data_IF_464000253637
#
_entry.id   IF_464000253637
#
_cell.length_a   1.000
_cell.length_b   1.000
_cell.length_c   1.000
_cell.angle_alpha   90.00
_cell.angle_beta   90.00
_cell.angle_gamma   90.00
#
_symmetry.space_group_name_H-M   'P 1'
#
loop_
_entity.id
_entity.type
_entity.pdbx_description
1 polymer ?
#
# COMPACT_ATOMS: atom_id res chain seq x y z
N UNK A 1 -11.74 -4.69 9.75
CA UNK A 1 -12.29 -4.53 11.14
C UNK A 1 -13.93 -4.16 10.54
N UNK A 2 -14.92 -5.25 10.38
CA UNK A 2 -15.81 -5.36 9.91
C UNK A 2 -16.88 -4.58 10.78
N UNK A 3 -18.00 -3.54 10.02
CA UNK A 3 -18.47 -2.75 10.83
C UNK A 3 -19.64 -3.40 11.38
N UNK A 4 -19.90 -5.16 10.96
CA UNK A 4 -20.64 -6.19 11.73
C UNK A 4 -20.61 -5.87 13.25
N UNK A 5 -18.82 -6.34 13.23
CA UNK A 5 -18.56 -6.49 14.78
C UNK A 5 -18.77 -5.39 15.75
N UNK A 6 -18.85 -4.10 14.83
CA UNK A 6 -18.51 -2.97 15.78
C UNK A 6 -20.58 -2.74 16.30
N UNK A 7 -21.19 -2.81 15.31
CA UNK A 7 -22.34 -3.32 16.01
C UNK A 7 -22.88 -4.39 16.81
N UNK A 8 -22.55 -5.06 16.65
CA UNK A 8 -22.85 -6.32 17.80
C UNK A 8 -22.13 -5.55 18.84
N UNK A 9 -20.99 -5.61 19.39
CA UNK A 9 -20.52 -5.16 20.50
C UNK A 9 -21.05 -3.77 20.70
N UNK A 10 -21.59 -3.22 20.24
CA UNK A 10 -22.07 -1.95 20.61
C UNK A 10 -23.52 -2.17 20.98
N UNK A 11 -24.32 -3.58 20.37
CA UNK A 11 -25.57 -4.10 21.01
C UNK A 11 -25.26 -4.98 22.44
N UNK A 12 -23.96 -5.62 22.49
CA UNK A 12 -24.17 -6.41 23.37
C UNK A 12 -23.63 -5.41 25.37
N UNK A 13 -22.78 -4.27 24.73
CA UNK A 13 -22.79 -3.34 25.78
C UNK A 13 -23.81 -2.76 26.28
N UNK A 14 -24.88 -2.41 25.27
CA UNK A 14 -26.35 -1.90 25.44
C UNK A 14 -27.18 -2.81 26.51
N UNK A 15 -26.95 -4.18 25.98
CA UNK A 15 -28.02 -4.80 26.56
C UNK A 15 -27.14 -5.46 28.07
N UNK A 16 -25.71 -5.43 28.39
CA UNK A 16 -25.12 -5.87 29.99
C UNK A 16 -25.24 -4.16 30.79
N UNK A 17 -25.48 -3.35 29.90
CA UNK A 17 -26.02 -2.28 30.73
C UNK A 17 -27.55 -1.75 31.18
N UNK A 18 -28.32 -2.69 30.00
CA UNK A 18 -29.71 -1.98 30.38
C UNK A 18 -30.48 -3.29 31.31
N UNK A 19 -30.10 -4.55 31.47
CA UNK A 19 -30.63 -5.37 31.74
C UNK A 19 -29.82 -6.62 32.56
N UNK A 20 -29.06 -6.69 33.89
CA UNK A 20 -27.98 -7.37 34.35
C UNK A 20 -28.90 -8.72 34.65
N UNK A 21 -29.93 -9.70 34.74
CA UNK A 21 -30.78 -10.49 35.35
C UNK A 21 -30.22 -11.49 34.60
N UNK A 22 -30.75 -11.37 33.60
CA UNK A 22 -30.55 -12.58 32.42
C UNK A 22 -29.20 -12.90 31.87
N UNK A 23 -28.24 -13.86 32.15
CA UNK A 23 -27.40 -14.39 32.52
C UNK A 23 -26.99 -15.32 31.45
N UNK A 24 -28.33 -15.85 30.88
CA UNK A 24 -28.09 -16.62 29.63
C UNK A 24 -28.25 -16.29 28.42
N UNK A 25 -28.55 -15.40 28.51
CA UNK A 25 -28.58 -13.99 27.03
C UNK A 25 -27.30 -13.61 26.41
N UNK A 26 -26.73 -12.88 27.75
CA UNK A 26 -25.14 -12.15 27.69
C UNK A 26 -24.42 -13.28 27.67
N UNK A 27 -24.48 -14.65 27.69
CA UNK A 27 -23.35 -15.71 27.24
C UNK A 27 -23.88 -16.20 25.90
N UNK A 28 -24.77 -16.20 25.41
CA UNK A 28 -25.34 -16.28 24.10
C UNK A 28 -24.98 -15.11 22.81
N UNK A 29 -25.18 -14.54 23.55
CA UNK A 29 -24.53 -12.95 22.56
C UNK A 29 -22.51 -12.90 23.15
N UNK A 30 -22.53 -13.49 23.92
CA UNK A 30 -20.69 -13.31 24.24
C UNK A 30 -20.45 -14.78 23.18
N UNK A 31 -20.99 -15.63 22.96
CA UNK A 31 -20.33 -16.81 21.81
C UNK A 31 -20.47 -16.59 20.84
N UNK A 32 -21.95 -15.47 19.91
CA UNK A 32 -21.80 -14.72 18.60
C UNK A 32 -20.88 -14.22 18.69
N UNK A 33 -20.30 -13.21 19.28
CA UNK A 33 -19.04 -12.13 19.25
C UNK A 33 -18.12 -12.75 18.80
N UNK A 34 -17.50 -13.60 19.89
CA UNK A 34 -16.69 -14.88 19.55
C UNK A 34 -16.46 -15.66 18.24
N UNK A 35 -17.95 -16.61 17.99
CA UNK A 35 -17.69 -16.91 16.70
C UNK A 35 -17.53 -16.06 15.33
N UNK A 36 -17.95 -14.59 15.17
CA UNK A 36 -17.76 -13.81 14.38
C UNK A 36 -15.98 -13.57 14.11
N UNK A 37 -15.51 -13.39 15.36
CA UNK A 37 -14.29 -12.95 15.67
C UNK A 37 -13.29 -14.05 14.84
N UNK A 38 -13.50 -15.53 15.28
CA UNK A 38 -12.91 -16.05 14.49
C UNK A 38 -13.19 -16.06 13.44
N UNK A 39 -14.72 -16.42 12.60
CA UNK A 39 -14.71 -16.19 10.94
C UNK A 39 -14.15 -14.63 10.40
N UNK A 40 -14.07 -13.82 11.13
CA UNK A 40 -13.24 -12.64 10.41
C UNK A 40 -11.65 -13.16 10.60
N UNK A 41 -10.88 -13.65 11.55
CA UNK A 41 -9.67 -14.06 11.61
C UNK A 41 -9.26 -15.18 10.31
N UNK A 42 -10.41 -16.04 10.04
CA UNK A 42 -10.18 -16.93 8.94
C UNK A 42 -10.70 -16.32 7.47
N UNK A 43 -11.56 -15.73 7.41
CA UNK A 43 -11.70 -14.68 6.76
C UNK A 43 -10.59 -13.68 5.91
N UNK A 44 -10.08 -13.11 6.82
CA UNK A 44 -8.42 -12.27 6.78
C UNK A 44 -7.30 -13.29 6.41
N UNK A 45 -7.53 -14.46 7.17
CA UNK A 45 -6.08 -14.91 6.37
C UNK A 45 -6.39 -15.93 5.19
N UNK A 46 -7.50 -16.54 4.66
CA UNK A 46 -7.64 -16.94 3.60
C UNK A 46 -7.51 -15.75 2.56
N UNK A 47 -8.13 -14.47 2.62
CA UNK A 47 -7.82 -13.49 1.97
C UNK A 47 -6.61 -12.86 1.53
N UNK A 48 -5.45 -12.94 2.71
CA UNK A 48 -3.83 -12.56 2.61
C UNK A 48 -3.31 -13.86 1.32
N UNK A 49 -3.94 -14.91 2.08
CA UNK A 49 -3.04 -16.32 1.33
C UNK A 49 -3.22 -15.76 -0.71
N UNK A 50 -4.94 -15.50 -0.42
CA UNK A 50 -5.29 -15.67 -1.94
C UNK A 50 -4.56 -14.71 -2.66
N UNK A 51 -4.65 -13.52 -1.99
CA UNK A 51 -3.86 -12.09 -2.44
C UNK A 51 -2.27 -12.32 -3.05
N UNK A 52 -1.74 -13.06 -1.65
CA UNK A 52 -0.09 -13.42 -1.76
C UNK A 52 -0.16 -14.66 -3.34
N UNK A 53 -0.86 -15.59 -3.20
CA UNK A 53 -0.66 -17.02 -4.17
C UNK A 53 -1.15 -15.92 -5.88
N UNK A 54 -2.29 -14.91 -6.19
CA UNK A 54 -1.99 -14.04 -7.10
C UNK A 54 -1.17 -13.37 -7.52
N UNK A 55 -0.49 -12.79 -6.40
CA UNK A 55 0.31 -12.07 -6.78
C UNK A 55 1.86 -12.63 -7.30
N UNK A 56 2.14 -13.50 -6.64
CA UNK A 56 3.15 -14.78 -7.17
C UNK A 56 2.98 -14.85 -8.36
N UNK A 57 2.26 -15.72 -8.79
CA UNK A 57 1.76 -15.94 -10.11
C UNK A 57 1.47 -15.04 -10.92
N UNK A 58 1.36 -13.74 -11.19
CA UNK A 58 1.04 -12.67 -11.80
C UNK A 58 2.78 -12.25 -11.74
N UNK A 59 3.51 -11.86 -11.29
CA UNK A 59 5.07 -11.56 -11.26
C UNK A 59 5.95 -13.00 -11.68
N UNK A 60 5.86 -14.36 -11.42
CA UNK A 60 6.39 -15.36 -12.61
C UNK A 60 5.96 -15.05 -13.93
N UNK A 61 4.94 -14.87 -14.34
CA UNK A 61 4.52 -14.49 -15.69
C UNK A 61 5.17 -13.53 -16.31
N UNK A 62 5.21 -12.53 -15.49
CA UNK A 62 6.09 -10.70 -16.14
C UNK A 62 7.45 -11.98 -16.12
N UNK A 63 8.03 -12.18 -14.94
CA UNK A 63 9.64 -12.19 -14.99
C UNK A 63 10.18 -13.62 -16.50
N UNK A 64 8.82 -14.69 -16.68
CA UNK A 64 9.25 -15.13 -17.91
C UNK A 64 9.19 -14.64 -19.22
N UNK A 65 8.37 -13.56 -19.38
CA UNK A 65 7.70 -12.54 -20.46
C UNK A 65 9.04 -11.43 -20.89
N UNK A 66 9.65 -11.05 -19.29
CA UNK A 66 10.95 -10.13 -19.42
C UNK A 66 11.92 -11.18 -19.91
N UNK A 67 12.45 -12.43 -19.46
CA UNK A 67 14.02 -13.16 -19.48
C UNK A 67 13.42 -14.12 -21.09
N UNK A 68 12.35 -13.67 -21.52
CA UNK A 68 12.08 -14.09 -23.08
C UNK A 68 12.49 -13.18 -24.12
N UNK A 69 12.07 -11.88 -23.81
CA UNK A 69 12.83 -10.66 -24.16
C UNK A 69 13.81 -10.49 -23.84
N UNK A 70 14.63 -10.56 -22.95
CA UNK A 70 16.29 -10.46 -23.05
C UNK A 70 16.82 -11.63 -24.07
N UNK A 71 16.32 -12.53 -23.89
CA UNK A 71 17.01 -13.35 -24.29
C UNK A 71 16.81 -12.89 -26.29
N UNK A 72 15.88 -12.88 -26.40
CA UNK A 72 15.79 -11.82 -27.97
C UNK A 72 16.67 -10.77 -28.31
N UNK A 73 17.63 -10.15 -27.45
CA UNK A 73 18.21 -9.26 -27.75
C UNK A 73 19.44 -9.84 -28.72
N UNK A 74 20.50 -8.86 -29.30
CA UNK A 74 21.51 -8.51 -29.80
C UNK A 74 22.79 -9.02 -28.99
N UNK A 75 23.87 -9.52 -29.34
CA UNK A 75 24.98 -9.53 -28.94
C UNK A 75 25.45 -8.45 -28.47
N UNK A 76 25.42 -7.32 -29.63
CA UNK A 76 26.29 -5.91 -29.10
C UNK A 76 25.43 -5.44 -28.05
N UNK A 77 24.19 -5.83 -27.48
CA UNK A 77 23.32 -5.52 -26.48
C UNK A 77 24.05 -5.90 -25.05
N UNK A 78 24.93 -6.99 -25.06
CA UNK A 78 25.46 -7.45 -24.00
C UNK A 78 26.62 -7.20 -24.11
N UNK A 79 27.49 -6.75 -25.25
CA UNK A 79 28.97 -6.28 -25.14
C UNK A 79 28.98 -5.19 -24.22
N UNK A 80 28.00 -3.94 -24.14
CA UNK A 80 28.26 -2.99 -22.88
C UNK A 80 28.28 -3.54 -21.29
N UNK A 81 29.12 -2.94 -20.27
CA UNK A 81 29.39 -3.22 -19.25
C UNK A 81 28.23 -3.14 -18.48
N UNK A 82 27.74 -2.49 -18.96
CA UNK A 82 26.31 -1.72 -17.83
C UNK A 82 25.03 -3.16 -17.95
N UNK A 83 25.35 -3.82 -19.35
CA UNK A 83 24.05 -4.89 -19.41
C UNK A 83 24.87 -5.80 -19.68
N UNK A 84 25.95 -6.57 -18.53
CA UNK A 84 26.59 -7.98 -18.09
C UNK A 84 24.85 -9.00 -17.85
N UNK A 85 24.75 -10.15 -18.28
CA UNK A 85 23.53 -11.00 -18.51
C UNK A 85 23.58 -11.04 -17.08
N UNK A 86 24.80 -10.88 -16.34
CA UNK A 86 24.95 -11.21 -14.44
C UNK A 86 24.21 -10.19 -14.03
N UNK A 87 24.13 -8.76 -14.59
CA UNK A 87 23.75 -7.49 -13.66
C UNK A 87 21.91 -7.50 -13.98
N UNK A 88 21.84 -7.88 -15.93
CA UNK A 88 20.63 -7.87 -15.78
C UNK A 88 19.56 -8.62 -15.24
N UNK A 89 19.81 -10.14 -14.88
CA UNK A 89 19.70 -10.97 -14.17
C UNK A 89 19.21 -10.60 -12.55
N UNK A 90 20.01 -9.88 -11.92
CA UNK A 90 19.84 -9.40 -10.56
C UNK A 90 18.59 -8.19 -10.66
N UNK A 91 19.25 -6.84 -11.48
CA UNK A 91 18.17 -6.11 -11.58
C UNK A 91 16.81 -6.76 -11.59
N UNK A 92 16.12 -7.62 -12.79
CA UNK A 92 15.39 -8.56 -13.10
C UNK A 92 14.74 -8.78 -11.84
N UNK A 93 15.33 -9.71 -11.37
CA UNK A 93 14.73 -10.37 -10.12
C UNK A 93 14.51 -9.26 -9.15
N UNK A 94 14.98 -8.46 -8.59
CA UNK A 94 15.26 -7.31 -7.61
C UNK A 94 13.57 -6.28 -8.04
N UNK A 95 13.86 -6.05 -9.60
CA UNK A 95 12.48 -5.08 -9.95
C UNK A 95 11.36 -5.85 -9.89
N UNK A 96 11.47 -7.67 -9.85
CA UNK A 96 10.02 -8.10 -9.62
C UNK A 96 9.87 -8.30 -8.87
N UNK A 97 10.87 -8.45 -7.45
CA UNK A 97 9.85 -9.07 -6.39
C UNK A 97 9.14 -7.78 -5.71
N UNK A 98 10.16 -6.22 -5.97
CA UNK A 98 9.56 -4.96 -5.37
C UNK A 98 8.25 -4.40 -6.04
N UNK A 99 8.33 -4.89 -7.73
CA UNK A 99 6.78 -5.12 -8.16
C UNK A 99 5.70 -5.82 -7.81
N UNK A 100 6.24 -7.85 -7.01
CA UNK A 100 4.97 -8.23 -6.91
C UNK A 100 5.08 -7.59 -5.09
N UNK A 101 5.45 -7.12 -4.22
CA UNK A 101 5.41 -6.77 -3.04
C UNK A 101 4.40 -5.76 -3.41
N UNK A 102 4.44 -4.51 -3.86
CA UNK A 102 4.11 -3.58 -4.39
C UNK A 102 2.59 -3.87 -4.54
N UNK A 103 2.41 -4.83 -6.07
CA UNK A 103 1.62 -5.35 -6.79
C UNK A 103 -0.03 -6.12 -5.15
N UNK A 104 0.52 -7.09 -4.52
CA UNK A 104 0.17 -7.47 -3.32
C UNK A 104 -0.22 -7.21 -2.27
N UNK A 105 0.33 -5.87 -1.84
CA UNK A 105 -0.34 -4.89 -0.76
C UNK A 105 -1.03 -4.00 -1.51
N UNK A 106 -1.21 -3.10 -2.36
CA UNK A 106 -1.57 -2.02 -3.00
C UNK A 106 -3.03 -2.74 -3.52
N UNK A 107 -2.77 -3.60 -4.41
CA UNK A 107 -4.08 -4.26 -5.01
C UNK A 107 -4.69 -4.98 -3.75
N UNK A 108 -4.24 -5.26 -2.59
CA UNK A 108 -5.11 -6.19 -1.77
C UNK A 108 -5.71 -5.22 -0.74
N UNK A 109 -4.87 -3.69 -0.42
CA UNK A 109 -5.71 -2.93 0.02
C UNK A 109 -6.65 -1.94 -1.13
N UNK A 110 -6.58 -2.16 -2.29
CA UNK A 110 -7.37 -1.30 -2.79
C UNK A 110 -9.19 -1.46 -2.81
N UNK A 111 -8.67 -2.92 -3.23
CA UNK A 111 -9.95 -4.74 -2.81
C UNK A 111 -10.61 -4.02 -1.76
N UNK A 112 -9.97 -4.08 -0.58
CA UNK A 112 -9.97 -3.88 0.46
C UNK A 112 -11.38 -2.05 1.02
N UNK A 113 -10.58 -1.61 0.53
CA UNK A 113 -11.24 -0.16 0.51
C UNK A 113 -12.50 0.15 -0.03
N UNK A 114 -12.21 -0.33 -1.64
CA UNK A 114 -13.77 -0.44 -2.51
C UNK A 114 -14.52 -1.05 -1.79
N UNK A 115 -14.53 -2.24 -1.04
CA UNK A 115 -15.30 -2.97 -0.38
C UNK A 115 -15.82 -2.48 0.62
N UNK A 116 -14.97 -2.08 1.37
CA UNK A 116 -15.32 -1.09 2.71
C UNK A 116 -16.07 -0.04 2.72
N UNK A 117 -16.05 0.73 1.35
CA UNK A 117 -16.40 2.08 1.22
C UNK A 117 -17.81 1.94 0.47
N UNK A 118 -17.83 0.62 -0.33
CA UNK A 118 -19.46 0.56 -0.81
C UNK A 118 -19.73 0.00 -0.04
N UNK A 119 -19.68 -1.20 0.99
CA UNK A 119 -20.77 -1.83 1.91
C UNK A 119 -21.28 -0.39 3.13
N UNK A 120 -20.10 0.30 3.50
CA UNK A 120 -20.16 1.46 4.28
C UNK A 120 -21.24 2.41 3.58
N UNK A 121 -21.72 2.74 2.36
CA UNK A 121 -22.45 3.39 1.98
C UNK A 121 -24.02 2.68 1.75
N UNK A 122 -23.82 1.51 1.05
CA UNK A 122 -24.69 0.87 1.14
C UNK A 122 -25.54 0.84 2.72
N UNK A 123 -24.81 0.84 3.50
CA UNK A 123 -25.53 0.43 4.81
C UNK A 123 -25.60 1.58 5.90
N UNK A 124 -25.38 2.82 5.38
CA UNK A 124 -25.49 4.53 6.11
C UNK A 124 -26.81 4.75 5.24
N UNK A 125 -27.15 4.23 3.71
CA UNK A 125 -28.01 4.05 2.99
C UNK A 125 -29.44 4.10 3.42
N UNK A 126 -29.27 2.60 3.89
CA UNK A 126 -30.42 1.77 4.56
C UNK A 126 -30.83 2.29 6.00
N UNK A 127 -30.11 2.72 7.00
CA UNK A 127 -30.88 3.29 7.73
C UNK A 127 -30.90 4.94 7.87
N UNK A 128 -30.46 5.84 7.25
CA UNK A 128 -30.54 7.07 7.42
C UNK A 128 -30.66 7.96 5.99
N UNK A 129 -31.33 7.37 4.98
CA UNK A 129 -31.07 7.93 3.63
C UNK A 129 -30.81 9.76 3.77
N UNK A 130 -31.57 10.33 4.76
CA UNK A 130 -31.09 11.72 4.80
C UNK A 130 -29.98 12.34 5.07
N UNK A 131 -29.44 11.93 5.95
CA UNK A 131 -28.04 11.62 6.82
C UNK A 131 -27.14 11.55 6.00
N UNK A 132 -27.06 10.54 5.31
CA UNK A 132 -26.28 10.54 3.66
C UNK A 132 -26.27 11.15 2.55
N UNK A 133 -27.59 11.64 1.73
CA UNK A 133 -27.55 12.81 1.10
C UNK A 133 -26.41 13.95 1.67
N UNK A 134 -26.51 13.97 2.75
CA UNK A 134 -25.77 15.67 3.19
C UNK A 134 -24.20 14.70 3.36
N UNK A 135 -24.43 14.03 3.85
CA UNK A 135 -22.70 13.44 3.88
C UNK A 135 -21.89 13.60 2.45
N UNK A 136 -23.06 13.32 1.59
CA UNK A 136 -22.29 12.57 0.37
C UNK A 136 -21.96 14.16 -0.27
N UNK A 137 -22.84 14.91 -0.07
CA UNK A 137 -22.36 16.60 -0.48
C UNK A 137 -21.18 17.39 0.08
N UNK A 138 -21.27 16.89 1.15
CA UNK A 138 -19.47 17.29 1.78
C UNK A 138 -18.23 16.41 1.69
N UNK A 139 -18.64 15.10 1.08
CA UNK A 139 -17.72 13.98 0.83
C UNK A 139 -16.88 14.41 -0.38
N UNK A 140 -16.64 15.21 -1.53
CA UNK A 140 -16.71 15.53 -2.77
C UNK A 140 -15.84 16.75 -2.23
N UNK A 141 -16.53 17.54 -1.45
CA UNK A 141 -15.58 19.28 -1.13
C UNK A 141 -14.51 18.29 -0.34
N UNK A 142 -14.56 17.42 0.78
CA UNK A 142 -12.97 17.20 1.26
C UNK A 142 -11.80 16.03 0.21
N UNK A 143 -12.84 15.83 -0.61
CA UNK A 143 -11.82 14.97 -1.28
C UNK A 143 -11.12 15.95 -2.72
N UNK A 144 -11.65 17.01 -2.53
CA UNK A 144 -11.72 18.06 -3.87
C UNK A 144 -10.33 18.84 -2.82
N UNK A 145 -10.80 19.52 -1.44
CA UNK A 145 -8.93 20.40 -0.25
C UNK A 145 -8.05 19.07 0.00
N UNK A 146 -8.05 17.66 0.18
CA UNK A 146 -7.13 17.07 0.23
C UNK A 146 -6.60 16.62 -0.62
N UNK A 147 -7.06 16.78 -1.90
CA UNK A 147 -6.42 16.05 -3.34
C UNK A 147 -5.65 17.80 -3.73
N UNK A 148 -5.88 18.80 -3.35
CA UNK A 148 -5.31 20.14 -3.29
C UNK A 148 -4.59 20.27 -2.81
N UNK A 149 -4.53 19.95 -1.67
CA UNK A 149 -3.76 20.17 -0.30
C UNK A 149 -2.41 18.95 -0.75
N UNK A 150 -2.58 17.54 -0.95
CA UNK A 150 -1.89 16.84 -1.15
C UNK A 150 -0.89 17.14 -2.73
N UNK A 151 -1.98 17.35 -3.54
CA UNK A 151 -0.90 17.95 -5.03
C UNK A 151 -0.12 19.37 -4.53
N UNK A 152 0.00 19.95 -3.51
CA UNK A 152 0.62 21.40 -3.03
C UNK A 152 2.10 20.59 -2.63
N UNK A 153 1.48 19.87 -1.98
CA UNK A 153 2.69 19.08 -1.04
C UNK A 153 3.70 18.08 -1.85
N UNK A 154 3.67 17.37 -2.47
CA UNK A 154 4.04 16.81 -3.36
C UNK A 154 5.02 17.66 -4.67
N UNK A 155 4.34 18.89 -5.07
CA UNK A 155 5.16 19.93 -5.75
C UNK A 155 5.84 20.60 -4.74
N UNK A 156 6.03 20.87 -3.20
CA UNK A 156 6.77 21.03 -2.66
C UNK A 156 8.10 20.56 -2.58
N UNK A 157 7.82 19.30 -2.18
CA UNK A 157 8.62 17.99 -1.71
C UNK A 157 9.32 17.78 -3.14
N UNK A 158 9.16 18.01 -4.21
CA UNK A 158 9.74 18.18 -5.51
C UNK A 158 10.82 18.95 -5.79
N UNK A 159 10.52 20.30 -5.47
CA UNK A 159 11.57 21.48 -5.18
C UNK A 159 12.36 21.51 -4.01
N UNK A 160 12.14 20.74 -3.19
CA UNK A 160 13.10 20.64 -2.12
C UNK A 160 13.99 19.21 -2.45
N UNK A 161 13.27 18.38 -3.00
CA UNK A 161 14.57 17.25 -3.80
C UNK A 161 15.61 17.78 -4.59
N UNK A 162 15.13 18.95 -5.82
CA UNK A 162 15.70 19.94 -6.45
C UNK A 162 16.55 20.53 -6.06
N UNK A 163 16.76 21.69 -4.82
CA UNK A 163 17.23 22.36 -3.87
C UNK A 163 18.61 21.04 -3.48
N UNK A 164 18.29 20.41 -2.78
CA UNK A 164 18.80 19.30 -2.54
C UNK A 164 20.03 18.59 -2.97
N UNK A 165 19.65 18.52 -4.39
CA UNK A 165 20.91 17.43 -5.38
C UNK A 165 21.54 18.76 -5.99
N UNK A 166 21.18 20.15 -5.89
CA UNK A 166 21.96 21.51 -6.13
C UNK A 166 23.14 21.04 -5.35
N UNK A 167 22.72 21.61 -4.03
CA UNK A 167 23.95 21.68 -2.60
C UNK A 167 24.28 20.54 -3.18
N UNK A 168 23.86 19.28 -2.78
CA UNK A 168 24.84 18.18 -2.93
C UNK A 168 25.61 18.12 -4.02
N UNK A 169 25.34 18.30 -5.69
CA UNK A 169 26.20 18.71 -6.52
C UNK A 169 27.52 19.52 -6.33
N UNK A 170 27.11 20.73 -5.50
CA UNK A 170 28.64 22.03 -5.36
C UNK A 170 29.33 21.27 -4.43
N UNK A 171 28.97 20.47 -3.53
CA UNK A 171 29.79 19.83 -2.47
C UNK A 171 30.77 19.10 -2.75
N UNK A 172 29.83 17.56 -3.75
CA UNK A 172 31.09 16.65 -4.78
C UNK A 172 31.46 17.68 -6.11
N UNK A 173 31.48 18.70 -6.44
CA UNK A 173 32.34 19.78 -7.43
C UNK A 173 33.88 19.87 -6.35
N UNK A 174 33.24 20.99 -5.22
CA UNK A 174 34.58 21.29 -4.30
C UNK A 174 35.30 20.25 -3.76
N UNK A 175 34.28 19.18 -3.16
CA UNK A 175 35.48 17.98 -2.64
C UNK A 175 36.76 17.37 -3.78
N UNK A 176 35.78 17.24 -4.72
CA UNK A 176 36.92 16.78 -5.92
C UNK A 176 37.99 18.02 -6.22
N UNK A 177 37.54 18.79 -6.10
CA UNK A 177 38.48 20.12 -6.78
C UNK A 177 39.74 19.86 -5.77
N UNK A 178 39.24 20.34 -4.39
CA UNK A 178 40.22 19.74 -3.16
C UNK A 178 40.80 18.57 -3.62
N UNK A 179 40.31 17.50 -3.57
CA UNK A 179 41.34 16.16 -3.78
C UNK A 179 42.15 16.19 -4.92
N UNK A 180 41.92 16.57 -6.40
CA UNK A 180 42.92 17.25 -7.28
C UNK A 180 44.01 18.18 -6.59
N UNK A 181 43.74 19.16 -6.04
CA UNK A 181 44.77 20.58 -5.48
C UNK A 181 45.74 19.92 -4.55
N UNK A 182 45.23 19.25 -3.21
CA UNK A 182 45.93 18.58 -2.26
C UNK A 182 46.05 17.47 -2.34
N UNK A 183 45.76 16.24 -3.22
CA UNK A 183 45.72 15.67 -3.08
C UNK A 183 46.90 14.91 -4.38
N UNK A 184 47.36 15.68 -4.75
CA UNK A 184 48.95 16.06 -5.13
C UNK A 184 50.33 16.35 -4.49
N UNK A 185 49.63 16.46 -3.46
CA UNK A 185 51.01 16.94 -2.54
C UNK A 185 51.22 15.70 -1.65
N UNK A 186 50.98 14.89 -1.27
CA UNK A 186 50.85 13.63 -0.28
C UNK A 186 52.04 12.35 -1.57
N UNK A 187 52.37 12.54 -2.93
CA UNK A 187 52.61 11.79 -3.91
C UNK A 187 54.12 12.10 -4.53
N UNK A 188 54.83 13.42 -3.60
CA UNK A 188 56.41 13.95 -4.04
C UNK A 188 57.02 13.93 -2.38
#
# INVERSE_FOLDING_TARGET
>A
MTPIFSFLLSRLMFEVSANPADASIINSYGGLVLGIAALDGLLLGSKYFLMETSAIRWVTRLRNTAFARVLSQDKTFFDRPTNAPASLAQVLVKDADDARSLVAVVMGQCVVVIAMMGLGLVWAMVWGWQLTLVGMAIGPVFVGVMGVQSGLVAKAEVRNKRAREEVARVYYEVRFLHLIFFGGEDLC
#
